data_IF_816936552918
#
_entry.id   IF_816936552918
#
_cell.length_a   1.000
_cell.length_b   1.000
_cell.length_c   1.000
_cell.angle_alpha   90.00
_cell.angle_beta   90.00
_cell.angle_gamma   90.00
#
_symmetry.space_group_name_H-M   'P 1'
#
loop_
_entity.id
_entity.type
_entity.pdbx_description
1 polymer ?
#
# COMPACT_ATOMS: atom_id res chain seq x y z
N UNK A 1 -11.40 -32.53 -8.51
CA UNK A 1 -12.92 -32.58 -7.93
C UNK A 1 -12.41 -32.35 -6.31
N UNK A 2 -12.85 -31.66 -5.60
CA UNK A 2 -12.87 -30.94 -4.30
C UNK A 2 -14.32 -31.37 -3.69
N UNK A 3 -14.61 -32.90 -2.81
CA UNK A 3 -15.95 -32.95 -2.40
C UNK A 3 -14.71 -33.89 -1.52
N UNK A 4 -14.79 -33.74 0.19
CA UNK A 4 -15.94 -34.01 1.10
C UNK A 4 -15.60 -33.20 2.39
N UNK A 5 -16.16 -32.48 3.31
CA UNK A 5 -16.25 -31.66 4.41
C UNK A 5 -15.71 -30.59 4.20
N UNK A 6 -16.64 -29.42 3.89
CA UNK A 6 -16.59 -28.13 4.02
C UNK A 6 -15.30 -27.46 4.11
N UNK A 7 -14.33 -28.12 3.74
CA UNK A 7 -13.11 -27.10 3.72
C UNK A 7 -13.25 -25.68 2.60
N UNK A 8 -12.95 -24.48 3.22
CA UNK A 8 -13.16 -23.21 2.19
C UNK A 8 -11.47 -22.76 2.29
N UNK A 9 -11.58 -22.52 0.63
CA UNK A 9 -10.20 -22.04 0.48
C UNK A 9 -10.70 -20.43 0.23
N UNK A 10 -9.69 -19.93 0.82
CA UNK A 10 -9.48 -18.23 1.15
C UNK A 10 -8.18 -18.16 0.06
N UNK A 11 -7.91 -17.27 -0.63
CA UNK A 11 -7.27 -16.69 -1.12
C UNK A 11 -6.95 -14.70 -0.65
N UNK A 12 -6.04 -14.74 0.24
CA UNK A 12 -5.49 -13.20 0.32
C UNK A 12 -4.61 -12.78 -0.25
N UNK A 13 -4.69 -11.73 -0.81
CA UNK A 13 -3.86 -10.85 -1.91
C UNK A 13 -3.63 -9.48 -1.16
N UNK A 14 -2.37 -9.62 -0.35
CA UNK A 14 -2.26 -8.16 0.27
C UNK A 14 -1.44 -7.63 -0.58
N UNK A 15 -1.71 -6.14 -0.82
CA UNK A 15 -0.87 -5.24 -1.94
C UNK A 15 -0.53 -4.10 -1.19
N UNK A 16 0.98 -3.80 -1.80
CA UNK A 16 1.21 -1.95 -1.30
C UNK A 16 0.80 -1.41 -2.64
N UNK A 17 -0.19 -0.23 -2.35
CA UNK A 17 -0.56 0.96 -3.42
C UNK A 17 0.24 2.07 -3.17
N UNK A 18 0.53 3.15 -4.36
CA UNK A 18 0.71 4.13 -4.63
C UNK A 18 -0.53 5.28 -5.71
N UNK A 19 -1.32 6.17 -4.86
CA UNK A 19 -2.19 6.94 -5.38
C UNK A 19 -1.50 8.21 -6.08
N UNK A 20 -0.87 8.17 -6.98
CA UNK A 20 -0.32 9.63 -7.07
C UNK A 20 -1.46 10.42 -7.63
N UNK A 21 -1.85 11.74 -7.16
CA UNK A 21 -3.11 12.34 -7.74
C UNK A 21 -2.00 14.00 -8.25
N UNK A 22 -2.59 13.95 -9.83
CA UNK A 22 -2.41 15.65 -10.43
C UNK A 22 -3.12 16.04 -10.69
N UNK A 23 -3.06 17.41 -10.23
CA UNK A 23 -4.21 18.51 -9.92
C UNK A 23 -3.34 19.25 -11.00
N UNK A 24 -4.25 19.49 -12.14
CA UNK A 24 -4.29 20.79 -13.10
C UNK A 24 -4.98 21.94 -13.04
N UNK A 25 -4.98 22.94 -13.43
CA UNK A 25 -5.90 24.08 -13.88
C UNK A 25 -5.78 24.58 -15.44
N UNK A 26 -7.00 24.35 -16.01
CA UNK A 26 -7.09 25.25 -17.24
C UNK A 26 -7.40 26.82 -17.15
N UNK A 27 -6.52 27.50 -17.80
CA UNK A 27 -6.83 28.85 -17.98
C UNK A 27 -8.29 29.12 -18.37
N UNK A 28 -8.77 29.00 -18.34
CA UNK A 28 -10.79 29.26 -18.69
C UNK A 28 -11.34 28.88 -17.38
N UNK A 29 -11.50 27.79 -16.65
CA UNK A 29 -12.07 27.04 -15.84
C UNK A 29 -11.22 27.48 -14.49
N UNK A 30 -11.76 27.76 -13.15
CA UNK A 30 -11.32 28.27 -12.38
C UNK A 30 -11.33 26.14 -11.35
N UNK A 31 -12.10 25.71 -12.32
CA UNK A 31 -12.10 24.33 -11.59
C UNK A 31 -10.97 23.46 -12.02
N UNK A 32 -10.36 22.87 -9.98
CA UNK A 32 -9.35 21.53 -11.07
C UNK A 32 -9.85 20.54 -11.40
N UNK A 33 -8.59 20.03 -12.40
CA UNK A 33 -9.24 18.88 -12.47
C UNK A 33 -7.74 17.70 -11.92
N UNK A 34 -8.22 16.26 -11.76
CA UNK A 34 -7.95 15.21 -11.03
C UNK A 34 -7.55 14.74 -11.87
N UNK A 35 -5.84 13.91 -12.56
CA UNK A 35 -5.73 12.99 -12.96
C UNK A 35 -5.22 11.82 -11.87
N UNK A 36 -5.67 10.56 -10.99
CA UNK A 36 -4.85 10.06 -10.72
C UNK A 36 -4.51 8.72 -11.26
N UNK A 37 -3.04 8.06 -10.68
CA UNK A 37 -2.63 7.03 -11.43
C UNK A 37 -2.37 6.41 -10.05
N UNK A 38 -2.57 5.27 -10.36
CA UNK A 38 -2.78 3.76 -9.16
C UNK A 38 -1.72 3.31 -9.56
N UNK A 39 -0.30 3.43 -9.33
CA UNK A 39 1.04 2.44 -9.05
C UNK A 39 0.67 1.12 -7.95
N UNK A 40 0.92 0.23 -8.48
CA UNK A 40 0.85 -0.64 -7.52
C UNK A 40 2.21 -1.72 -7.16
N UNK A 41 2.75 -1.01 -6.17
CA UNK A 41 4.30 -1.08 -6.01
C UNK A 41 4.61 -2.50 -5.46
N UNK A 42 4.26 -3.40 -5.03
CA UNK A 42 4.05 -5.03 -4.40
C UNK A 42 2.51 -5.50 -4.54
N UNK A 43 2.67 -6.92 -5.00
CA UNK A 43 1.52 -7.84 -4.65
C UNK A 43 2.17 -8.95 -4.02
N UNK A 44 1.60 -9.08 -2.83
CA UNK A 44 2.12 -10.71 -2.26
C UNK A 44 0.31 -11.05 -1.90
N UNK A 45 0.57 -12.25 -2.57
CA UNK A 45 -0.66 -13.84 -2.94
C UNK A 45 -0.32 -14.86 -1.98
N UNK A 46 -1.41 -15.33 -1.09
CA UNK A 46 -0.84 -16.49 -0.87
C UNK A 46 -2.35 -17.34 -0.65
N UNK A 47 -2.78 -18.74 -1.14
CA UNK A 47 -3.44 -19.37 -0.78
C UNK A 47 -3.93 -20.26 0.59
N UNK A 48 -5.08 -20.25 0.97
CA UNK A 48 -4.94 -20.56 2.26
C UNK A 48 -6.21 -21.49 2.47
N UNK A 49 -5.77 -22.84 3.33
CA UNK A 49 -6.80 -23.79 3.43
C UNK A 49 -7.74 -23.37 5.12
N UNK A 50 -8.29 -22.91 5.31
CA UNK A 50 -9.43 -22.39 6.62
C UNK A 50 -10.17 -23.56 6.89
N UNK A 51 -10.19 -24.27 8.16
CA UNK A 51 -11.60 -24.92 8.54
C UNK A 51 -12.42 -23.87 8.73
N UNK A 52 -13.23 -24.63 8.81
CA UNK A 52 -14.37 -24.22 9.46
C UNK A 52 -14.70 -23.78 10.97
N UNK A 53 -15.16 -22.72 11.24
CA UNK A 53 -14.74 -22.11 12.64
C UNK A 53 -13.93 -22.33 13.26
N UNK A 54 -12.54 -21.96 12.32
CA UNK A 54 -11.57 -22.14 12.93
C UNK A 54 -10.84 -20.67 12.54
N UNK A 55 -9.70 -20.27 13.51
CA UNK A 55 -9.35 -18.85 13.26
C UNK A 55 -7.82 -19.20 12.57
N UNK A 56 -7.16 -18.05 11.90
CA UNK A 56 -6.07 -18.06 11.00
C UNK A 56 -5.36 -16.86 11.32
N UNK A 57 -4.55 -16.70 11.82
CA UNK A 57 -3.82 -15.40 11.05
C UNK A 57 -2.45 -15.63 10.42
N UNK A 58 -2.52 -14.40 9.69
CA UNK A 58 -1.67 -14.19 8.40
C UNK A 58 -0.51 -13.39 8.70
N UNK A 59 0.24 -13.55 8.45
CA UNK A 59 1.52 -12.44 8.53
C UNK A 59 2.42 -12.36 7.27
N UNK A 60 2.77 -11.38 6.75
CA UNK A 60 3.74 -11.57 5.68
C UNK A 60 4.31 -9.86 5.29
N UNK A 61 6.00 -9.73 5.68
CA UNK A 61 6.48 -8.99 5.47
C UNK A 61 6.86 -8.27 4.09
N UNK A 62 6.30 -6.91 4.27
CA UNK A 62 6.06 -6.40 3.00
C UNK A 62 7.21 -5.43 2.97
N UNK A 63 8.47 -5.48 1.51
CA UNK A 63 9.53 -4.92 1.41
C UNK A 63 9.26 -3.67 0.94
N UNK A 64 9.27 -2.22 1.53
CA UNK A 64 8.94 -1.13 1.02
C UNK A 64 10.00 -0.72 -0.47
N UNK A 65 9.79 -1.09 -1.98
CA UNK A 65 10.81 -0.52 -2.74
C UNK A 65 11.37 0.77 -2.40
N UNK A 66 12.05 1.53 -3.36
CA UNK A 66 12.67 2.82 -3.60
C UNK A 66 10.49 3.33 -4.16
N UNK A 67 10.47 4.63 -3.29
CA UNK A 67 9.71 5.20 -3.68
C UNK A 67 9.06 6.81 -3.05
N UNK A 68 8.83 7.55 -3.88
CA UNK A 68 8.34 8.85 -3.88
C UNK A 68 7.92 9.19 -2.01
N UNK A 69 8.38 9.98 -1.43
CA UNK A 69 8.19 10.05 -0.39
C UNK A 69 6.38 10.54 0.14
N UNK A 70 5.50 10.44 0.86
CA UNK A 70 4.15 10.81 1.58
C UNK A 70 4.10 12.38 0.72
N UNK A 71 3.49 12.59 0.29
CA UNK A 71 3.74 14.36 0.04
C UNK A 71 2.40 14.86 0.06
N UNK A 72 2.03 15.79 1.31
CA UNK A 72 1.30 16.65 1.32
C UNK A 72 1.13 17.99 1.38
N UNK A 73 2.36 18.61 1.52
CA UNK A 73 2.34 20.15 1.18
C UNK A 73 2.68 21.03 -0.35
N UNK A 74 2.37 19.77 -1.31
CA UNK A 74 2.11 19.97 -2.29
C UNK A 74 0.90 20.01 -3.12
N UNK A 75 0.06 21.41 -3.89
CA UNK A 75 -1.10 21.34 -3.97
C UNK A 75 -1.44 20.73 -4.84
N UNK A 76 -0.13 20.50 -5.89
CA UNK A 76 -0.51 20.08 -7.29
C UNK A 76 0.06 18.50 -7.53
N UNK A 77 0.62 17.80 -6.77
CA UNK A 77 0.72 16.40 -6.76
C UNK A 77 0.94 16.03 -5.22
N UNK A 78 -0.33 14.83 -5.17
CA UNK A 78 -0.09 14.43 -3.59
C UNK A 78 0.42 13.13 -4.16
N UNK A 79 0.86 12.30 -2.98
CA UNK A 79 1.26 10.82 -2.98
C UNK A 79 0.63 10.37 -1.88
N UNK A 80 -0.01 9.24 -2.35
CA UNK A 80 -1.02 8.63 -1.08
C UNK A 80 -0.55 6.80 -0.72
N UNK A 81 -0.49 6.51 0.14
CA UNK A 81 -0.21 5.19 -0.11
C UNK A 81 -1.32 4.48 1.02
N UNK A 82 -1.74 3.20 0.63
CA UNK A 82 -2.56 2.22 1.14
C UNK A 82 -1.96 0.72 0.61
N UNK A 83 -2.17 0.25 2.06
CA UNK A 83 -2.38 -1.40 1.89
C UNK A 83 -3.65 -2.00 1.99
N UNK A 84 -3.91 -2.53 0.49
CA UNK A 84 -4.79 -3.56 0.07
C UNK A 84 -5.08 -4.68 0.28
N UNK A 85 -5.85 -5.18 0.66
CA UNK A 85 -6.40 -6.73 1.62
C UNK A 85 -7.57 -7.13 0.77
N UNK A 86 -7.31 -8.07 0.05
CA UNK A 86 -8.39 -8.65 -0.79
C UNK A 86 -8.13 -9.79 -0.51
N UNK A 87 -9.63 -10.87 0.12
CA UNK A 87 -10.02 -11.97 0.90
C UNK A 87 -11.08 -12.17 -0.47
N UNK A 88 -10.58 -13.18 -1.03
CA UNK A 88 -11.83 -14.19 -1.91
C UNK A 88 -11.97 -15.65 -1.71
N UNK A 89 -13.10 -15.97 -1.76
CA UNK A 89 -13.28 -17.62 -1.00
C UNK A 89 -13.42 -18.45 -2.34
N UNK A 90 -13.01 -19.47 -2.73
CA UNK A 90 -13.27 -20.67 -3.64
C UNK A 90 -14.82 -21.22 -3.45
N UNK A 91 -15.64 -21.16 -2.79
CA UNK A 91 -17.08 -21.55 -2.63
C UNK A 91 -17.76 -21.14 -3.76
N UNK A 92 -19.09 -21.58 -3.69
CA UNK A 92 -19.89 -21.93 -4.93
C UNK A 92 -20.69 -20.73 -4.89
N UNK A 93 -21.00 -19.54 -4.06
CA UNK A 93 -21.56 -18.47 -4.07
C UNK A 93 -20.00 -16.80 -4.24
N UNK A 94 -19.28 -17.72 -4.34
CA UNK A 94 -17.59 -16.92 -4.52
C UNK A 94 -17.82 -15.48 -3.96
N UNK A 95 -17.77 -15.29 -1.89
CA UNK A 95 -17.17 -14.02 -1.57
C UNK A 95 -16.22 -13.55 -2.09
N UNK A 96 -16.50 -12.05 -2.16
CA UNK A 96 -14.91 -11.47 -1.85
C UNK A 96 -14.74 -9.75 -1.14
N UNK A 97 -13.85 -10.16 -0.09
CA UNK A 97 -13.97 -9.14 0.75
C UNK A 97 -12.68 -8.05 0.59
N UNK A 98 -12.74 -6.81 0.15
CA UNK A 98 -11.67 -5.84 -0.17
C UNK A 98 -11.47 -4.51 1.38
N UNK A 99 -10.25 -4.15 1.95
CA UNK A 99 -9.95 -3.38 3.03
C UNK A 99 -8.68 -2.79 2.51
N UNK A 100 -9.20 -1.47 2.50
CA UNK A 100 -8.07 -0.29 2.69
C UNK A 100 -7.79 0.02 3.76
N UNK A 101 -5.88 0.21 3.95
CA UNK A 101 -5.71 0.62 5.09
C UNK A 101 -4.58 1.51 4.94
N UNK A 102 -4.83 2.92 4.97
CA UNK A 102 -4.13 4.02 4.25
C UNK A 102 -2.72 3.85 5.57
N UNK A 103 -1.82 4.42 5.05
CA UNK A 103 -0.12 4.45 5.27
C UNK A 103 0.75 5.46 5.40
N UNK A 104 1.16 6.31 6.08
CA UNK A 104 2.14 6.80 6.07
C UNK A 104 3.25 6.32 5.83
N UNK A 105 4.52 6.82 4.65
CA UNK A 105 5.52 6.75 4.29
C UNK A 105 6.41 7.56 5.09
N UNK A 106 7.46 7.70 5.41
CA UNK A 106 8.33 8.91 5.60
C UNK A 106 10.18 8.43 5.24
N UNK A 107 10.74 9.40 4.95
CA UNK A 107 12.24 9.08 5.35
C UNK A 107 12.90 9.27 6.59
N UNK A 108 13.60 8.53 6.78
CA UNK A 108 14.74 8.34 7.95
C UNK A 108 15.46 9.91 7.82
N UNK A 109 15.46 11.13 8.78
CA UNK A 109 16.22 12.43 8.51
C UNK A 109 18.01 11.55 9.06
N UNK A 110 18.21 12.19 8.18
CA UNK A 110 20.03 12.34 7.86
C UNK A 110 20.38 13.37 9.04
N UNK A 111 20.85 12.27 10.51
CA UNK A 111 21.53 13.06 11.49
C UNK A 111 22.85 13.51 10.69
N UNK A 112 23.24 14.36 10.04
CA UNK A 112 24.49 14.78 10.07
C UNK A 112 24.52 15.78 11.48
N UNK A 113 26.29 14.66 12.19
CA UNK A 113 26.30 14.86 13.22
C UNK A 113 27.45 15.94 12.87
N UNK A 114 27.21 17.05 13.96
CA UNK A 114 27.34 18.53 13.67
C UNK A 114 28.88 18.73 14.51
N UNK A 115 29.59 17.53 14.99
CA UNK A 115 30.70 16.93 15.24
C UNK A 115 31.55 16.61 14.25
N UNK A 116 31.08 16.11 13.15
CA UNK A 116 31.96 16.15 12.19
C UNK A 116 32.60 17.39 10.91
N UNK A 117 31.80 18.60 11.16
CA UNK A 117 31.95 19.67 10.56
C UNK A 117 33.03 20.86 11.42
N UNK A 118 32.45 20.57 12.47
CA UNK A 118 33.92 21.08 13.14
C UNK A 118 35.69 20.55 13.27
N UNK A 119 35.65 19.57 12.80
CA UNK A 119 36.38 18.97 12.62
C UNK A 119 37.37 19.44 11.65
N UNK A 120 36.83 19.63 10.25
CA UNK A 120 37.02 19.71 8.88
C UNK A 120 37.24 21.45 9.19
N UNK A 121 37.09 22.04 10.09
CA UNK A 121 37.47 23.95 9.93
C UNK A 121 38.68 23.90 11.14
N UNK A 122 39.27 22.87 11.14
CA UNK A 122 40.46 23.30 12.48
C UNK A 122 41.63 22.48 11.30
N UNK A 123 41.86 22.25 10.12
CA UNK A 123 43.16 22.37 9.56
C UNK A 123 43.11 23.78 8.33
#
# INVERSE_FOLDING_TARGET
MCNTFFKICFKIDVRLVEDTTYVGFRSRDSMPYDHILNNRLIDASQKLHVAPSSEYTYSQAIVIPQFTPTHNTCPYIQVKYYVKVLISNSSFFGTKLSLKIPIVIGTVPYEVSFSRLLNSFSQ
#
